data_IF_367418823209
#
_entry.id   IF_367418823209
#
_cell.length_a   1.000
_cell.length_b   1.000
_cell.length_c   1.000
_cell.angle_alpha   90.00
_cell.angle_beta   90.00
_cell.angle_gamma   90.00
#
_symmetry.space_group_name_H-M   'P 1'
#
loop_
_entity.id
_entity.type
_entity.pdbx_description
1 polymer ?
#
# COMPACT_ATOMS: atom_id res chain seq x y z
N UNK A 1 -13.50 -0.06 25.06
CA UNK A 1 -12.56 -0.71 24.36
C UNK A 1 -12.74 -0.30 22.72
N UNK A 2 -11.40 0.27 22.39
CA UNK A 2 -10.73 0.75 21.09
C UNK A 2 -10.20 -0.67 20.47
N UNK A 3 -10.35 -0.65 19.39
CA UNK A 3 -9.41 -1.28 18.13
C UNK A 3 -8.77 0.10 17.05
N UNK A 4 -7.51 -0.19 17.14
CA UNK A 4 -6.53 0.68 16.13
C UNK A 4 -6.01 -0.04 14.92
N UNK A 5 -5.99 -0.02 14.19
CA UNK A 5 -6.11 -0.46 12.57
C UNK A 5 -4.88 0.09 12.08
N UNK A 6 -3.26 -0.75 12.03
CA UNK A 6 -2.89 -0.56 11.31
C UNK A 6 -2.90 -1.58 10.09
N UNK A 7 -2.41 -1.12 8.76
CA UNK A 7 -2.17 -2.18 7.16
C UNK A 7 -0.90 -1.99 6.63
N UNK A 8 -0.37 -2.32 5.81
CA UNK A 8 0.19 -2.18 4.76
C UNK A 8 1.22 -1.24 4.93
N UNK A 9 1.96 -1.31 5.85
CA UNK A 9 3.08 -0.39 6.32
C UNK A 9 4.21 -0.37 5.31
N UNK A 10 4.36 -1.66 4.87
CA UNK A 10 5.52 -2.20 4.27
C UNK A 10 7.25 -1.30 4.31
N UNK A 11 7.37 -1.38 5.36
CA UNK A 11 8.51 -1.26 5.86
C UNK A 11 9.72 -1.99 5.11
N UNK A 12 10.76 -0.79 4.41
CA UNK A 12 11.93 -0.95 3.69
C UNK A 12 11.38 -1.05 2.26
N UNK A 13 10.01 -0.21 2.14
CA UNK A 13 9.67 -0.02 0.34
C UNK A 13 10.56 0.89 -0.31
N UNK A 14 10.79 1.01 -1.48
CA UNK A 14 11.97 0.78 -2.61
C UNK A 14 12.73 0.91 -2.56
N UNK A 15 13.33 -1.09 -2.20
CA UNK A 15 14.26 -1.76 -2.27
C UNK A 15 15.12 -1.12 -0.93
N UNK A 16 14.79 -1.09 0.61
CA UNK A 16 15.03 -0.82 1.52
C UNK A 16 15.90 0.93 1.52
N UNK A 17 14.96 1.55 0.76
CA UNK A 17 15.27 3.19 0.42
C UNK A 17 15.63 3.74 1.81
N UNK A 18 16.56 4.35 2.22
CA UNK A 18 16.92 4.89 3.95
C UNK A 18 16.31 6.01 3.81
N UNK A 19 16.11 7.15 2.91
CA UNK A 19 15.34 8.26 3.11
C UNK A 19 13.58 7.59 3.11
N UNK A 20 13.28 6.98 2.50
CA UNK A 20 11.88 6.02 2.64
C UNK A 20 12.00 5.89 3.99
N UNK A 21 12.54 4.64 4.26
CA UNK A 21 12.73 4.26 5.72
C UNK A 21 12.84 5.00 6.95
N UNK A 22 13.76 5.79 6.52
CA UNK A 22 13.31 7.41 7.45
C UNK A 22 12.40 8.14 8.02
N UNK A 23 11.65 8.66 6.55
CA UNK A 23 10.30 9.33 6.30
C UNK A 23 9.13 8.45 7.07
N UNK A 24 8.92 7.11 6.95
CA UNK A 24 8.05 6.34 7.59
C UNK A 24 8.47 5.92 9.48
N UNK A 25 9.80 6.21 9.47
CA UNK A 25 10.59 5.87 10.90
C UNK A 25 9.77 7.55 11.29
N UNK A 26 9.84 8.86 10.94
CA UNK A 26 9.93 9.75 11.71
C UNK A 26 8.44 10.11 11.92
N UNK A 27 7.47 9.62 11.26
CA UNK A 27 5.94 9.17 10.91
C UNK A 27 5.69 9.05 12.15
N UNK A 28 6.01 7.76 12.50
CA UNK A 28 5.97 7.04 13.51
C UNK A 28 6.24 7.90 14.93
N UNK A 29 7.69 8.23 15.09
CA UNK A 29 7.65 8.74 16.21
C UNK A 29 7.12 10.18 16.23
N UNK A 30 7.42 11.16 15.86
CA UNK A 30 6.67 12.34 15.43
C UNK A 30 5.39 12.53 15.10
N UNK A 31 4.70 11.91 15.30
CA UNK A 31 3.32 12.55 14.72
C UNK A 31 2.21 11.08 15.68
N UNK A 32 2.56 9.62 14.65
CA UNK A 32 1.45 8.71 15.42
C UNK A 32 1.75 8.26 16.92
N UNK A 33 3.12 7.88 17.02
CA UNK A 33 3.46 7.38 18.85
C UNK A 33 2.86 8.79 19.64
N UNK A 34 3.01 9.78 19.47
CA UNK A 34 2.36 10.98 19.89
C UNK A 34 1.10 10.80 20.44
N UNK A 35 0.27 10.80 19.05
CA UNK A 35 -1.06 10.28 18.80
C UNK A 35 -1.95 9.39 20.07
N UNK A 36 -0.97 8.39 19.92
CA UNK A 36 -1.68 6.77 21.27
C UNK A 36 -0.82 7.25 22.12
N UNK A 37 0.33 7.73 22.67
CA UNK A 37 -0.14 7.60 23.98
C UNK A 37 -0.76 8.60 24.88
N UNK A 38 -1.77 9.80 23.49
CA UNK A 38 -2.34 10.67 24.34
C UNK A 38 -4.15 10.08 24.48
N UNK A 39 -4.02 8.79 23.67
CA UNK A 39 -5.30 8.55 23.25
C UNK A 39 -5.88 7.25 23.89
N UNK A 40 -4.63 6.20 23.60
CA UNK A 40 -4.46 5.06 23.84
C UNK A 40 -5.17 4.62 25.45
N UNK A 41 -6.29 4.08 25.33
CA UNK A 41 -6.04 3.29 27.26
C UNK A 41 -5.97 2.07 27.67
N UNK A 42 -6.25 1.33 28.83
CA UNK A 42 -5.62 -0.06 29.08
C UNK A 42 -6.13 -1.20 27.83
N UNK A 43 -7.26 -0.93 28.05
CA UNK A 43 -8.07 -2.29 27.14
C UNK A 43 -7.90 -2.07 26.09
N UNK A 44 -8.01 -1.19 25.40
CA UNK A 44 -7.72 -1.07 23.90
C UNK A 44 -6.32 -1.62 23.28
N UNK A 45 -6.67 -2.29 22.03
CA UNK A 45 -5.91 -3.10 21.35
C UNK A 45 -5.39 -2.76 19.95
N UNK A 46 -4.26 -2.66 19.45
CA UNK A 46 -3.43 -2.78 18.01
C UNK A 46 -3.28 -3.78 17.28
N UNK A 47 -4.18 -3.87 16.52
CA UNK A 47 -3.97 -4.67 14.71
C UNK A 47 -3.51 -4.47 14.05
N UNK A 48 -2.84 -5.32 13.58
CA UNK A 48 -1.87 -4.92 12.50
C UNK A 48 -2.07 -5.90 11.32
N UNK A 49 -3.21 -5.34 10.05
CA UNK A 49 -3.68 -6.11 9.19
C UNK A 49 -3.08 -6.19 7.91
N UNK A 50 -1.92 -7.11 8.38
CA UNK A 50 -0.76 -7.50 7.53
C UNK A 50 0.13 -6.78 6.77
N UNK A 51 1.11 -7.03 5.93
CA UNK A 51 2.13 -6.31 4.94
C UNK A 51 3.17 -5.26 5.96
N UNK A 52 3.56 -6.01 7.05
CA UNK A 52 5.01 -5.42 7.40
C UNK A 52 6.16 -4.56 6.97
N UNK A 53 6.26 -5.79 6.28
CA UNK A 53 7.31 -5.42 5.78
C UNK A 53 7.01 -5.16 3.82
N UNK A 54 8.13 -4.53 2.85
CA UNK A 54 8.14 -4.52 1.83
C UNK A 54 8.21 -5.73 1.14
N UNK A 55 9.87 -6.32 1.37
CA UNK A 55 10.22 -7.41 0.76
C UNK A 55 10.32 -8.63 1.26
N UNK A 56 9.36 -9.67 0.64
CA UNK A 56 9.35 -11.33 1.38
C UNK A 56 10.54 -12.02 1.75
N UNK A 57 11.76 -11.97 1.02
CA UNK A 57 12.65 -12.67 0.73
C UNK A 57 14.16 -11.75 1.87
N UNK A 58 14.22 -10.39 1.33
CA UNK A 58 15.80 -9.94 1.79
C UNK A 58 15.09 -8.53 2.57
N UNK A 59 15.38 -8.43 3.83
CA UNK A 59 15.29 -7.34 4.40
C UNK A 59 16.11 -6.44 4.79
N UNK A 60 16.53 -5.32 4.93
CA UNK A 60 17.69 -4.10 5.22
C UNK A 60 17.81 -4.79 7.06
N UNK A 61 18.94 -4.67 7.22
CA UNK A 61 19.45 -4.63 8.66
C UNK A 61 18.80 -3.69 9.49
N UNK A 62 18.66 -2.32 8.87
CA UNK A 62 18.04 -1.18 9.08
C UNK A 62 16.87 -1.33 9.07
N UNK A 63 15.86 -1.65 8.09
CA UNK A 63 14.56 -2.01 8.28
C UNK A 63 13.75 -3.00 9.48
N UNK A 64 14.95 -4.47 9.44
CA UNK A 64 14.93 -4.91 10.75
C UNK A 64 14.94 -4.26 12.47
N UNK A 65 15.85 -3.23 12.24
CA UNK A 65 15.75 -2.43 13.53
C UNK A 65 14.78 -1.57 13.91
N UNK A 66 14.70 -1.07 12.75
CA UNK A 66 13.37 -0.06 12.68
C UNK A 66 11.95 -0.41 13.20
N UNK A 67 11.41 -1.59 11.97
CA UNK A 67 10.87 -2.31 12.45
C UNK A 67 10.50 -2.93 14.30
N UNK A 68 11.93 -3.64 14.74
CA UNK A 68 11.64 -3.82 15.80
C UNK A 68 11.52 -2.89 16.82
N UNK A 69 12.31 -1.76 17.12
CA UNK A 69 11.98 -0.34 17.87
C UNK A 69 10.57 0.40 17.57
N UNK A 70 9.92 -0.07 16.41
CA UNK A 70 9.09 0.49 16.37
C UNK A 70 7.58 -0.25 17.07
N UNK A 71 7.70 -1.32 17.00
CA UNK A 71 6.83 -2.55 17.50
C UNK A 71 7.08 -2.57 18.96
N UNK A 72 8.68 -2.38 19.85
CA UNK A 72 8.94 -2.41 21.08
C UNK A 72 8.02 -0.98 21.42
N UNK A 73 7.90 0.04 21.01
CA UNK A 73 7.26 1.21 21.30
C UNK A 73 5.50 1.23 21.15
N UNK A 74 5.43 0.35 20.34
CA UNK A 74 3.95 0.30 20.43
C UNK A 74 3.56 -0.89 21.99
N UNK A 75 4.56 -1.46 21.88
CA UNK A 75 4.51 -2.53 23.15
C UNK A 75 4.33 -1.93 24.69
N UNK A 76 4.83 -0.62 24.59
CA UNK A 76 4.70 0.39 25.63
C UNK A 76 3.44 0.98 25.92
N UNK A 77 2.52 1.33 24.62
CA UNK A 77 1.55 1.56 25.33
C UNK A 77 0.28 0.88 24.85
N UNK A 78 0.41 -0.42 24.01
CA UNK A 78 -0.67 -1.50 24.18
C UNK A 78 -0.04 -2.79 24.95
N UNK A 79 -1.52 -3.19 25.24
CA UNK A 79 -1.38 -4.16 26.09
C UNK A 79 -1.14 -5.60 25.58
N UNK A 80 -2.09 -5.64 24.47
CA UNK A 80 -2.31 -6.34 23.41
C UNK A 80 -2.27 -5.82 22.14
N UNK A 81 -1.25 -6.45 21.17
CA UNK A 81 -0.87 -6.30 20.29
C UNK A 81 -0.73 -7.16 18.82
N UNK A 82 -1.88 -7.18 18.09
CA UNK A 82 -1.88 -8.62 16.69
C UNK A 82 -1.87 -7.93 15.92
N UNK A 83 -0.67 -9.06 14.94
CA UNK A 83 -0.08 -9.28 13.65
C UNK A 83 -0.90 -10.37 12.98
N UNK A 84 -1.15 -9.95 11.34
CA UNK A 84 -1.97 -10.38 10.84
C UNK A 84 -0.55 -10.89 9.75
N UNK A 85 -0.77 -11.88 9.40
CA UNK A 85 0.12 -12.37 8.68
C UNK A 85 0.04 -11.93 6.58
N UNK A 86 0.38 -10.61 5.79
CA UNK A 86 -0.02 -10.79 5.01
C UNK A 86 0.71 -11.45 4.02
N UNK A 87 0.67 -10.98 2.63
CA UNK A 87 1.36 -11.40 1.12
C UNK A 87 2.71 -11.09 1.38
N UNK A 88 3.57 -9.60 1.87
CA UNK A 88 4.49 -9.36 1.27
C UNK A 88 5.10 -10.04 2.58
N UNK A 89 4.71 -10.51 3.85
CA UNK A 89 5.39 -11.20 5.10
C UNK A 89 5.30 -12.25 5.38
N UNK A 90 5.16 -13.24 3.76
CA UNK A 90 5.44 -14.47 3.76
C UNK A 90 6.81 -14.65 2.28
N UNK A 91 7.80 -15.28 3.25
CA UNK A 91 8.81 -15.50 2.03
C UNK A 91 8.42 -17.02 0.49
N UNK A 92 7.57 -17.11 0.78
CA UNK A 92 6.55 -17.77 -0.38
C UNK A 92 5.47 -17.80 -0.30
N UNK A 93 4.60 -17.51 -1.38
CA UNK A 93 2.87 -17.43 -1.05
C UNK A 93 1.97 -18.32 -0.18
N UNK A 94 2.64 -19.54 -0.13
CA UNK A 94 1.30 -20.15 0.08
C UNK A 94 2.18 -21.26 1.71
N UNK A 95 3.26 -20.88 1.90
CA UNK A 95 4.04 -21.17 3.40
C UNK A 95 3.98 -19.91 4.89
N UNK A 96 3.23 -20.11 5.24
CA UNK A 96 2.93 -19.29 6.31
C UNK A 96 4.23 -19.43 7.94
N UNK A 97 4.61 -20.69 7.66
CA UNK A 97 5.73 -20.96 8.56
C UNK A 97 7.27 -19.96 8.19
N UNK A 98 7.34 -19.29 7.23
CA UNK A 98 8.35 -18.89 6.89
C UNK A 98 8.23 -17.23 6.78
N UNK A 99 7.71 -16.75 8.01
CA UNK A 99 7.43 -14.83 7.44
C UNK A 99 8.55 -14.51 8.04
N UNK A 100 7.96 -12.96 7.89
CA UNK A 100 9.58 -11.97 7.87
C UNK A 100 8.81 -11.55 9.31
N UNK A 101 7.76 -11.26 9.74
CA UNK A 101 7.10 -10.86 10.90
C UNK A 101 7.35 -11.83 12.22
N UNK A 102 8.24 -13.02 11.98
CA UNK A 102 8.63 -14.03 13.10
C UNK A 102 9.62 -13.36 13.88
N UNK A 103 10.44 -12.50 13.74
CA UNK A 103 11.59 -11.40 14.22
C UNK A 103 10.30 -10.58 15.28
N UNK A 104 9.40 -10.57 15.31
CA UNK A 104 8.63 -9.69 16.00
C UNK A 104 7.62 -10.11 17.17
N UNK A 105 7.65 -11.89 17.44
CA UNK A 105 7.26 -12.29 18.36
C UNK A 105 7.68 -12.12 19.66
N UNK A 106 9.05 -12.00 19.44
CA UNK A 106 9.38 -11.87 21.03
C UNK A 106 9.18 -10.28 21.82
N UNK A 107 8.67 -9.53 21.10
CA UNK A 107 8.31 -8.30 21.64
C UNK A 107 7.23 -8.43 22.72
N UNK A 108 7.29 -8.23 23.58
CA UNK A 108 5.97 -8.29 24.73
C UNK A 108 4.86 -8.05 24.32
N UNK A 109 3.77 -8.52 24.50
CA UNK A 109 2.13 -8.16 24.20
C UNK A 109 2.12 -8.20 22.50
N UNK A 110 3.58 -8.86 21.79
CA UNK A 110 2.48 -9.00 20.50
C UNK A 110 2.30 -10.60 20.15
N UNK A 111 1.49 -10.85 19.11
CA UNK A 111 0.68 -12.33 19.23
C UNK A 111 0.34 -12.19 17.38
N UNK A 112 0.95 -13.51 16.50
CA UNK A 112 1.14 -13.00 15.35
C UNK A 112 -0.01 -14.50 14.62
N UNK A 113 -1.08 -13.92 14.42
CA UNK A 113 -1.59 -14.45 13.56
C UNK A 113 -1.42 -15.22 12.14
N UNK A 114 -0.65 -16.82 12.10
CA UNK A 114 -0.32 -17.18 11.11
C UNK A 114 -1.37 -18.33 10.00
N UNK A 115 -2.42 -18.67 11.02
CA UNK A 115 -3.64 -19.01 10.21
C UNK A 115 -5.26 -18.32 10.77
N UNK A 116 -5.68 -18.60 9.76
CA UNK A 116 -7.18 -18.19 10.47
C UNK A 116 -7.78 -18.97 11.99
N UNK A 117 -8.56 -17.95 12.72
CA UNK A 117 -8.68 -17.84 14.36
C UNK A 117 -9.96 -17.21 14.98
N UNK A 118 -10.99 -18.30 15.25
CA UNK A 118 -11.61 -17.07 15.60
C UNK A 118 -11.61 -16.82 17.36
N UNK A 119 -11.51 -15.56 18.09
CA UNK A 119 -11.71 -15.33 19.15
C UNK A 119 -12.39 -14.03 19.99
N UNK A 120 -13.24 -14.23 20.81
CA UNK A 120 -13.58 -13.12 21.74
C UNK A 120 -12.90 -11.48 21.93
N UNK A 121 -13.49 -10.51 21.49
CA UNK A 121 -13.02 -9.27 21.68
C UNK A 121 -13.92 -8.50 22.11
N UNK A 122 -14.14 -8.26 23.69
CA UNK A 122 -15.07 -7.14 23.60
C UNK A 122 -16.63 -7.62 23.68
N UNK A 123 -17.03 -9.14 24.21
CA UNK A 123 -17.65 -9.84 23.92
C UNK A 123 -18.50 -9.83 22.04
N UNK A 124 -17.46 -9.76 21.57
CA UNK A 124 -18.29 -9.94 19.96
C UNK A 124 -17.00 -10.78 19.38
N UNK A 125 -17.86 -11.78 18.64
CA UNK A 125 -17.00 -13.14 18.19
C UNK A 125 -16.12 -12.56 16.55
N UNK A 126 -14.99 -12.85 16.64
CA UNK A 126 -13.91 -12.01 15.40
C UNK A 126 -12.70 -13.37 15.00
N UNK A 127 -13.16 -13.49 13.42
CA UNK A 127 -12.59 -14.17 12.80
C UNK A 127 -11.20 -13.71 12.10
N UNK A 128 -9.93 -13.67 12.44
CA UNK A 128 -8.83 -13.28 12.27
C UNK A 128 -8.70 -14.51 10.90
N UNK A 129 -8.32 -13.53 9.52
CA UNK A 129 -7.95 -14.59 8.29
C UNK A 129 -6.79 -13.47 7.72
N UNK A 130 -5.41 -14.20 7.77
CA UNK A 130 -4.22 -13.84 7.24
C UNK A 130 -3.94 -14.28 5.64
N UNK A 131 -2.90 -13.75 5.13
CA UNK A 131 -3.28 -14.09 3.45
C UNK A 131 -3.61 -15.41 3.39
N UNK A 132 -4.66 -15.82 2.45
CA UNK A 132 -4.50 -17.39 1.34
C UNK A 132 -4.47 -17.03 0.15
N UNK A 133 -3.49 -17.98 -0.33
CA UNK A 133 -3.45 -17.62 -1.71
C UNK A 133 -4.75 -18.51 -2.39
N UNK A 134 -5.31 -19.37 -1.55
CA UNK A 134 -6.51 -20.50 -2.27
C UNK A 134 -7.54 -19.69 -1.86
N UNK A 135 -7.82 -19.14 -3.09
CA UNK A 135 -9.43 -18.07 -2.78
C UNK A 135 -10.51 -19.50 -2.18
N UNK A 136 -10.69 -20.12 -2.80
CA UNK A 136 -11.97 -21.64 -2.28
C UNK A 136 -11.61 -21.89 -0.98
N UNK A 137 -10.58 -22.06 -0.80
CA UNK A 137 -10.03 -22.16 0.99
C UNK A 137 -10.47 -21.04 1.92
N UNK A 138 -10.34 -19.81 1.25
CA UNK A 138 -10.69 -19.22 2.19
C UNK A 138 -12.08 -18.43 1.73
N UNK A 139 -12.89 -18.85 0.81
CA UNK A 139 -14.53 -19.19 0.84
C UNK A 139 -15.16 -19.62 1.91
N UNK A 140 -14.99 -20.84 1.65
CA UNK A 140 -14.86 -22.42 2.26
C UNK A 140 -14.88 -21.83 3.69
N UNK A 141 -13.66 -21.03 4.18
CA UNK A 141 -13.64 -20.88 5.21
C UNK A 141 -14.52 -19.77 6.07
N UNK A 142 -14.78 -18.82 5.08
CA UNK A 142 -15.76 -17.82 5.83
C UNK A 142 -17.58 -18.27 5.57
N UNK A 143 -17.67 -18.62 4.56
CA UNK A 143 -18.87 -19.54 4.89
C UNK A 143 -18.97 -20.42 6.12
N UNK A 144 -18.04 -21.19 6.58
CA UNK A 144 -18.09 -21.70 7.54
C UNK A 144 -18.38 -21.25 9.18
N UNK A 145 -17.93 -19.69 9.03
CA UNK A 145 -17.80 -19.26 10.55
C UNK A 145 -19.39 -18.09 10.11
N UNK A 146 -20.12 -17.66 11.11
CA UNK A 146 -20.77 -16.68 11.56
C UNK A 146 -20.17 -15.74 13.00
N UNK A 147 -19.52 -15.01 12.38
CA UNK A 147 -19.21 -13.63 13.29
C UNK A 147 -19.73 -12.84 13.40
N UNK A 148 -19.46 -11.52 14.67
CA UNK A 148 -19.74 -10.28 14.27
C UNK A 148 -18.67 -9.67 13.15
N UNK A 149 -17.45 -9.72 13.60
CA UNK A 149 -16.18 -9.15 12.86
C UNK A 149 -15.47 -10.26 12.02
N UNK A 150 -14.79 -9.78 10.96
CA UNK A 150 -13.75 -10.47 10.48
C UNK A 150 -12.45 -9.39 9.94
N UNK A 151 -11.30 -9.73 10.81
CA UNK A 151 -10.30 -8.82 10.47
C UNK A 151 -9.12 -9.56 10.21
N UNK A 152 -8.56 -9.58 8.45
CA UNK A 152 -7.56 -9.75 7.48
C UNK A 152 -7.20 -9.17 6.74
N UNK A 153 -6.27 -9.53 6.12
CA UNK A 153 -5.35 -9.65 4.63
C UNK A 153 -6.37 -10.12 3.65
N UNK A 154 -6.92 -9.04 2.98
CA UNK A 154 -8.18 -10.16 1.85
C UNK A 154 -8.07 -9.28 0.55
N UNK A 155 -7.83 -10.40 -0.55
CA UNK A 155 -8.39 -9.76 -1.53
C UNK A 155 -9.80 -10.26 -1.80
N UNK A 156 -10.78 -8.80 -1.99
CA UNK A 156 -11.98 -8.78 -2.22
C UNK A 156 -12.39 -8.34 -3.58
N UNK A 157 -13.28 -8.08 -3.98
CA UNK A 157 -13.88 -7.91 -5.61
C UNK A 157 -14.54 -6.54 -5.49
N UNK A 158 -13.90 -5.87 -6.47
CA UNK A 158 -14.73 -4.33 -6.44
C UNK A 158 -14.13 -3.32 -6.12
N UNK A 159 -12.72 -3.72 -4.83
CA UNK A 159 -11.82 -3.37 -4.38
C UNK A 159 -11.14 -2.18 -5.82
N UNK A 160 -10.93 -0.55 -5.24
CA UNK A 160 -10.56 0.13 -6.03
C UNK A 160 -8.30 0.05 -5.54
N UNK A 161 -7.87 -0.36 -6.37
CA UNK A 161 -6.96 -0.42 -6.20
C UNK A 161 -5.66 0.51 -6.67
N UNK A 162 -5.95 1.59 -7.33
CA UNK A 162 -5.52 3.10 -7.73
C UNK A 162 -6.17 3.78 -8.22
N UNK A 163 -5.50 5.36 -8.18
CA UNK A 163 -5.79 6.99 -8.43
C UNK A 163 -6.55 6.39 -9.64
N UNK A 164 -6.27 5.58 -10.59
CA UNK A 164 -6.96 5.92 -11.64
C UNK A 164 -8.42 4.68 -12.05
N UNK A 165 -8.64 4.57 -11.19
CA UNK A 165 -10.15 3.95 -10.32
C UNK A 165 -9.67 1.96 -11.05
N UNK A 166 -8.77 1.80 -10.99
CA UNK A 166 -8.97 0.03 -11.44
C UNK A 166 -9.38 -0.87 -10.35
N UNK A 167 -10.04 -1.26 -10.95
CA UNK A 167 -10.84 -2.49 -9.43
C UNK A 167 -9.98 -3.68 -9.83
N UNK A 168 -10.60 -4.46 -8.18
CA UNK A 168 -10.22 -5.99 -7.74
C UNK A 168 -10.92 -6.67 -8.88
N UNK A 169 -10.53 -7.73 -9.71
CA UNK A 169 -11.73 -8.62 -10.59
C UNK A 169 -13.08 -9.38 -9.39
N UNK A 170 -13.76 -9.43 -10.37
CA UNK A 170 -14.54 -9.67 -8.56
C UNK A 170 -15.03 -11.16 -8.74
N UNK A 171 -14.09 -12.05 -10.37
CA UNK A 171 -14.06 -13.69 -10.32
C UNK A 171 -13.07 -14.04 -9.80
N UNK A 172 -11.74 -13.47 -9.89
CA UNK A 172 -10.76 -13.72 -9.42
C UNK A 172 -10.49 -13.65 -7.49
N UNK A 173 -11.78 -12.98 -6.90
CA UNK A 173 -11.13 -12.90 -5.95
C UNK A 173 -12.73 -12.73 -4.07
N UNK A 174 -12.46 -12.72 -3.30
CA UNK A 174 -13.34 -13.16 -2.41
C UNK A 174 -15.01 -11.83 -2.66
N UNK A 175 -15.96 -12.47 -3.05
CA UNK A 175 -17.22 -11.25 -3.24
C UNK A 175 -17.48 -11.08 -1.52
N UNK A 176 -17.60 -9.58 -1.57
CA UNK A 176 -18.33 -9.36 -0.37
C UNK A 176 -19.73 -9.88 0.52
N UNK A 177 -20.36 -11.06 0.18
CA UNK A 177 -21.66 -11.50 0.52
C UNK A 177 -20.84 -12.81 0.97
N UNK A 178 -19.67 -12.89 0.96
CA UNK A 178 -19.17 -14.34 1.35
C UNK A 178 -19.08 -13.92 3.02
N UNK A 179 -19.17 -12.67 3.44
CA UNK A 179 -18.98 -12.40 4.80
C UNK A 179 -20.12 -11.98 5.75
N UNK A 180 -21.41 -12.51 5.02
CA UNK A 180 -22.49 -12.12 5.29
C UNK A 180 -23.09 -11.10 6.13
N UNK A 181 -23.03 -10.92 7.30
CA UNK A 181 -23.66 -9.73 8.35
C UNK A 181 -22.69 -9.34 8.72
N UNK A 182 -21.26 -10.02 9.15
CA UNK A 182 -20.12 -9.54 9.78
C UNK A 182 -19.49 -7.87 8.87
N UNK A 183 -18.68 -7.46 9.94
CA UNK A 183 -18.17 -6.07 9.53
C UNK A 183 -16.47 -6.87 9.46
N UNK A 184 -15.94 -6.14 8.09
CA UNK A 184 -14.83 -6.28 7.97
C UNK A 184 -13.88 -5.45 8.02
N UNK A 185 -12.32 -5.50 8.46
CA UNK A 185 -11.93 -4.48 8.26
C UNK A 185 -10.54 -5.07 7.66
N UNK A 186 -9.92 -4.71 6.84
CA UNK A 186 -8.58 -5.42 5.90
C UNK A 186 -7.63 -4.70 5.44
N UNK A 187 -6.65 -4.98 5.42
CA UNK A 187 -5.26 -4.93 4.57
C UNK A 187 -5.39 -5.36 3.29
N UNK A 188 -4.13 -5.18 2.61
CA UNK A 188 -3.63 -5.79 1.10
C UNK A 188 -4.05 -4.51 0.11
N UNK A 189 -5.05 -3.52 0.19
CA UNK A 189 -5.62 -2.84 -0.27
C UNK A 189 -5.09 -1.68 0.04
N UNK A 190 -4.14 -0.68 -0.69
CA UNK A 190 -3.37 0.75 0.00
C UNK A 190 -4.28 1.84 0.04
N UNK A 191 -5.68 2.22 -0.93
CA UNK A 191 -6.61 2.79 -0.83
C UNK A 191 -7.72 2.56 0.48
N UNK A 192 -7.44 3.24 1.57
CA UNK A 192 -8.78 2.93 1.91
C UNK A 192 -9.94 3.91 1.25
N UNK A 193 -10.99 2.44 1.88
CA UNK A 193 -12.56 2.42 1.24
C UNK A 193 -13.42 1.65 1.88
N UNK A 194 -14.76 2.24 1.91
CA UNK A 194 -15.75 0.89 2.04
C UNK A 194 -16.07 0.48 1.25
N UNK A 195 -16.47 -0.85 1.45
CA UNK A 195 -17.23 -1.51 -0.08
C UNK A 195 -18.23 -2.02 0.51
N UNK A 196 -19.63 -1.34 1.05
CA UNK A 196 -20.40 -2.01 1.71
C UNK A 196 -19.94 -2.03 3.29
N UNK A 197 -19.72 -3.43 4.07
CA UNK A 197 -19.77 -4.14 5.24
C UNK A 197 -18.28 -4.06 5.03
N UNK A 198 -17.57 -4.27 3.84
CA UNK A 198 -15.88 -4.13 4.25
C UNK A 198 -15.04 -2.68 4.17
N UNK A 199 -14.33 -2.84 5.32
CA UNK A 199 -13.66 -1.46 5.61
C UNK A 199 -12.07 -1.67 5.02
N UNK A 200 -11.82 -1.24 4.00
CA UNK A 200 -9.91 -1.44 3.83
C UNK A 200 -9.59 -0.30 4.71
N UNK A 201 -8.67 -0.82 5.80
CA UNK A 201 -7.80 0.59 6.36
C UNK A 201 -6.84 1.26 5.55
N UNK A 202 -6.05 0.72 4.71
CA UNK A 202 -5.21 1.55 3.89
C UNK A 202 -4.18 1.51 3.89
N UNK A 203 -3.13 1.96 3.87
CA UNK A 203 -1.67 2.48 3.92
C UNK A 203 -1.50 2.91 5.27
N UNK A 204 -0.70 3.65 5.73
CA UNK A 204 -0.55 4.87 6.96
C UNK A 204 0.04 5.59 6.02
N UNK A 205 0.61 5.74 4.77
CA UNK A 205 1.37 7.14 4.01
C UNK A 205 1.19 6.43 3.07
N UNK A 206 1.68 7.37 1.87
CA UNK A 206 1.46 7.34 0.27
C UNK A 206 2.81 6.21 0.11
N UNK A 207 2.75 5.21 -0.66
CA UNK A 207 3.91 4.71 -1.25
C UNK A 207 4.24 4.57 -2.59
N UNK A 208 3.45 4.68 -3.32
CA UNK A 208 3.69 5.41 -4.67
C UNK A 208 2.23 6.27 -5.23
N UNK A 209 3.13 6.21 -6.87
CA UNK A 209 1.88 6.92 -7.52
C UNK A 209 0.29 6.97 -7.86
N UNK A 210 0.08 5.45 -7.35
CA UNK A 210 -1.48 4.91 -7.26
C UNK A 210 -1.93 5.70 -5.75
N UNK A 211 -1.25 6.08 -5.19
CA UNK A 211 -1.66 6.50 -3.77
C UNK A 211 -1.90 8.53 -4.27
N UNK A 212 -2.20 8.98 -5.05
CA UNK A 212 -2.28 10.62 -5.39
C UNK A 212 -3.50 10.49 -5.06
N UNK A 213 -4.17 11.51 -4.58
CA UNK A 213 -5.79 11.52 -4.43
C UNK A 213 -6.48 11.34 -2.71
N UNK A 214 -5.44 10.20 -2.58
CA UNK A 214 -5.84 9.08 -1.37
C UNK A 214 -5.45 9.67 0.06
N UNK A 215 -6.54 9.68 0.72
CA UNK A 215 -5.90 10.36 2.21
C UNK A 215 -5.51 9.02 3.38
N UNK A 216 -4.31 9.16 3.69
CA UNK A 216 -3.55 8.20 4.75
C UNK A 216 -3.89 8.56 5.65
N UNK A 217 -3.78 7.21 6.92
CA UNK A 217 -3.56 7.47 8.36
C UNK A 217 -4.27 5.82 8.93
N UNK A 218 -4.45 6.27 10.46
CA UNK A 218 -5.29 4.50 10.82
C UNK A 218 -6.69 4.74 10.96
N UNK A 219 -7.02 3.38 11.14
CA UNK A 219 -8.65 3.70 11.85
C UNK A 219 -8.66 3.02 12.50
N UNK A 220 -9.42 3.54 13.79
CA UNK A 220 -9.96 3.24 15.14
C UNK A 220 -11.33 3.07 14.97
N UNK A 221 -11.59 1.87 15.96
CA UNK A 221 -13.15 1.22 16.12
C UNK A 221 -13.19 0.84 17.34
N UNK A 222 -14.32 1.90 17.88
CA UNK A 222 -15.22 1.34 19.03
C UNK A 222 -15.67 0.22 18.73
N UNK A 223 -15.12 -0.98 19.69
CA UNK A 223 -15.94 -2.22 19.91
C UNK A 223 -17.15 -2.76 20.29
N UNK A 224 -18.22 -1.18 21.24
CA UNK A 224 -19.11 -1.13 21.97
C UNK A 224 -20.24 -0.67 20.62
N UNK A 225 -19.64 0.93 20.32
CA UNK A 225 -20.69 1.57 19.25
C UNK A 225 -20.60 0.82 18.57
N UNK A 226 -19.80 0.38 17.39
CA UNK A 226 -19.72 0.53 15.92
C UNK A 226 -19.25 1.11 15.50
N UNK A 227 -18.60 2.73 16.06
CA UNK A 227 -18.22 3.68 15.67
C UNK A 227 -16.69 3.83 15.17
N UNK A 228 -16.55 4.61 13.95
CA UNK A 228 -14.96 4.52 13.77
C UNK A 228 -14.69 5.67 13.58
N UNK A 229 -13.13 5.93 13.93
CA UNK A 229 -12.77 7.31 13.48
C UNK A 229 -11.47 7.41 12.59
N UNK A 230 -10.87 7.81 11.95
CA UNK A 230 -10.28 7.84 10.92
C UNK A 230 -9.03 9.25 11.72
N UNK A 231 -8.14 8.99 11.94
CA UNK A 231 -6.55 9.30 12.23
C UNK A 231 -5.66 9.95 11.02
N UNK A 232 -5.79 10.62 10.29
CA UNK A 232 -5.05 11.54 9.06
C UNK A 232 -3.74 11.51 9.53
N UNK A 233 -2.86 10.85 8.19
CA UNK A 233 -1.46 11.21 8.47
C UNK A 233 -1.25 12.75 7.50
N UNK A 234 -1.25 13.59 8.57
CA UNK A 234 -1.20 14.83 7.78
C UNK A 234 1.11 15.11 7.80
N UNK A 235 1.45 14.69 8.34
CA UNK A 235 3.21 14.79 8.37
C UNK A 235 3.92 14.06 6.95
N UNK A 236 3.61 12.74 7.11
CA UNK A 236 4.17 11.73 5.75
C UNK A 236 4.09 12.82 4.61
N UNK A 237 5.42 12.74 3.59
CA UNK A 237 4.83 12.93 2.47
C UNK A 237 4.09 12.35 1.29
N UNK A 238 3.43 13.65 0.10
CA UNK A 238 2.57 12.67 -0.72
C UNK A 238 2.86 12.71 -2.19
N UNK A 239 2.61 12.31 -2.74
CA UNK A 239 2.79 11.97 -4.56
C UNK A 239 1.77 13.25 -4.81
N UNK A 240 2.16 14.31 -5.29
CA UNK A 240 1.27 15.36 -6.12
C UNK A 240 1.63 15.34 -8.00
N UNK A 241 0.59 15.55 -8.53
CA UNK A 241 0.49 15.67 -9.74
C UNK A 241 0.26 16.58 -10.24
N UNK A 242 0.13 17.35 -10.71
CA UNK A 242 0.25 18.67 -10.72
C UNK A 242 0.48 19.28 -12.03
N UNK A 243 -0.44 19.73 -13.02
CA UNK A 243 -0.33 20.60 -14.47
C UNK A 243 0.49 21.84 -13.99
N UNK A 244 1.32 21.79 -15.49
CA UNK A 244 1.95 23.62 -15.33
C UNK A 244 0.88 24.30 -15.32
N UNK A 245 -0.02 24.19 -15.90
CA UNK A 245 -0.85 25.43 -16.07
C UNK A 245 -1.48 25.92 -14.61
N UNK A 246 -1.87 25.19 -13.18
CA UNK A 246 -2.11 25.22 -12.23
C UNK A 246 -0.91 25.92 -11.47
N UNK A 247 0.36 25.97 -12.40
CA UNK A 247 1.60 26.81 -11.38
C UNK A 247 1.86 28.11 -12.22
N UNK A 248 1.57 28.55 -13.29
CA UNK A 248 2.03 29.37 -14.02
C UNK A 248 1.71 30.70 -13.64
N UNK A 249 0.63 31.12 -12.23
CA UNK A 249 0.51 32.25 -12.08
C UNK A 249 0.60 32.22 -10.38
N UNK A 250 1.48 31.28 -10.04
CA UNK A 250 2.03 30.45 -8.48
C UNK A 250 3.42 31.75 -8.70
N UNK A 251 3.83 32.04 -7.30
CA UNK A 251 5.04 32.64 -7.60
C UNK A 251 6.15 31.66 -6.98
N UNK A 252 7.45 31.54 -7.18
CA UNK A 252 8.35 30.35 -6.79
C UNK A 252 8.27 30.02 -5.04
N UNK A 253 7.98 31.48 -4.33
CA UNK A 253 7.68 31.13 -2.74
C UNK A 253 6.53 30.33 -2.23
N UNK A 254 5.54 30.50 -3.49
CA UNK A 254 4.44 29.65 -3.27
C UNK A 254 4.40 28.66 -3.57
N UNK A 255 5.13 27.83 -4.36
CA UNK A 255 5.00 26.27 -5.07
C UNK A 255 5.96 26.09 -4.22
N UNK A 256 6.94 26.33 -3.55
CA UNK A 256 8.28 25.97 -2.54
C UNK A 256 7.51 25.88 -0.93
N UNK A 257 6.24 26.14 -0.86
CA UNK A 257 5.45 26.71 0.36
C UNK A 257 4.20 25.06 0.31
N UNK A 258 3.80 24.81 -0.85
CA UNK A 258 2.89 24.42 -1.64
C UNK A 258 3.52 22.62 -1.31
N UNK A 259 4.22 22.78 -1.83
CA UNK A 259 5.11 21.19 -2.30
C UNK A 259 5.99 20.95 -1.43
N UNK A 260 6.22 21.46 -0.30
CA UNK A 260 7.31 21.25 0.66
C UNK A 260 7.38 20.07 1.14
N UNK A 261 8.42 18.95 1.20
CA UNK A 261 8.27 17.90 1.99
C UNK A 261 7.60 17.20 0.50
N UNK A 262 7.26 17.26 -0.29
CA UNK A 262 6.49 16.15 -1.23
C UNK A 262 7.01 15.84 -2.31
N UNK A 263 6.69 14.71 -3.18
CA UNK A 263 7.16 14.50 -4.25
C UNK A 263 6.21 14.88 -5.72
N UNK A 264 6.91 15.31 -6.47
CA UNK A 264 5.66 16.32 -7.57
C UNK A 264 6.30 15.80 -8.77
N UNK A 265 4.85 15.36 -9.56
CA UNK A 265 5.02 14.80 -10.79
C UNK A 265 4.37 16.18 -11.77
N UNK A 266 5.31 17.22 -12.11
CA UNK A 266 4.65 18.14 -12.95
C UNK A 266 4.47 17.87 -14.67
N UNK A 267 2.91 18.15 -15.46
CA UNK A 267 2.90 17.62 -15.81
C UNK A 267 2.69 18.81 -16.81
N UNK A 268 3.77 18.16 -18.19
CA UNK A 268 3.67 19.14 -19.08
C UNK A 268 3.18 18.67 -20.60
N UNK A 269 2.69 19.47 -21.38
CA UNK A 269 1.91 19.05 -22.94
C UNK A 269 3.74 19.88 -23.43
N UNK A 270 3.71 18.80 -24.44
CA UNK A 270 4.99 19.13 -25.24
C UNK A 270 5.27 20.50 -25.92
N UNK A 271 3.73 21.12 -26.12
CA UNK A 271 4.12 22.45 -26.90
C UNK A 271 4.13 23.73 -25.75
N UNK A 272 4.02 23.15 -24.94
CA UNK A 272 4.40 24.44 -23.42
C UNK A 272 5.64 24.03 -22.84
N UNK A 273 6.47 23.50 -23.52
CA UNK A 273 7.73 23.13 -23.24
C UNK A 273 8.53 24.44 -22.46
N UNK A 274 7.92 25.62 -23.32
CA UNK A 274 8.46 27.08 -23.58
C UNK A 274 7.96 28.37 -22.69
N UNK A 275 7.11 27.30 -21.59
CA UNK A 275 5.74 28.60 -21.23
C UNK A 275 6.78 28.88 -19.63
N UNK A 276 7.59 27.37 -18.83
CA UNK A 276 8.49 27.76 -18.18
C UNK A 276 9.81 27.60 -18.18
N UNK A 277 10.38 28.08 -17.05
CA UNK A 277 12.14 28.05 -16.94
C UNK A 277 12.51 26.76 -16.08
N UNK A 278 12.26 25.30 -16.65
CA UNK A 278 12.49 24.31 -15.36
C UNK A 278 14.09 24.08 -14.99
N UNK A 279 14.61 24.63 -15.55
CA UNK A 279 16.35 24.60 -14.64
C UNK A 279 16.32 24.82 -13.38
N UNK A 280 15.58 26.76 -13.21
CA UNK A 280 15.73 27.42 -12.26
C UNK A 280 14.70 27.00 -11.30
N UNK A 281 13.26 26.29 -11.85
CA UNK A 281 12.55 26.12 -11.27
C UNK A 281 12.97 24.29 -10.46
N UNK A 282 13.68 23.69 -10.69
CA UNK A 282 14.48 22.48 -10.36
C UNK A 282 15.31 22.91 -9.40
N UNK A 283 16.23 23.72 -9.46
CA UNK A 283 17.39 24.49 -8.76
C UNK A 283 16.78 24.75 -7.68
N UNK A 284 15.67 25.94 -7.20
CA UNK A 284 14.94 26.13 -6.47
C UNK A 284 14.13 25.04 -5.38
N UNK A 285 14.06 24.26 -6.39
CA UNK A 285 12.82 23.38 -5.28
C UNK A 285 13.72 21.88 -5.08
N UNK A 286 15.13 21.38 -5.64
CA UNK A 286 15.70 20.69 -5.16
C UNK A 286 15.69 20.56 -4.01
N UNK A 287 16.30 20.76 -2.38
CA UNK A 287 15.83 21.16 -1.38
C UNK A 287 15.01 21.51 -0.25
N UNK A 288 13.57 21.53 -1.06
CA UNK A 288 12.49 21.96 -0.87
C UNK A 288 11.38 20.69 -0.49
N UNK A 289 11.76 20.12 -1.75
CA UNK A 289 10.62 18.60 -2.50
C UNK A 289 11.33 17.53 -1.81
N UNK A 290 10.89 16.53 -1.87
CA UNK A 290 11.82 15.05 -1.41
C UNK A 290 11.94 14.49 -2.65
N UNK A 291 11.14 14.59 -4.22
CA UNK A 291 11.33 14.63 -5.55
C UNK A 291 10.76 15.35 -6.53
N UNK A 292 11.10 15.69 -7.42
CA UNK A 292 11.14 16.69 -8.70
C UNK A 292 10.75 15.90 -10.41
N UNK A 293 9.96 15.76 -10.58
CA UNK A 293 9.67 15.43 -11.73
C UNK A 293 9.10 16.24 -12.68
N UNK A 294 9.97 16.01 -14.36
CA UNK A 294 8.68 17.00 -14.95
C UNK A 294 8.49 15.55 -15.82
N UNK A 295 6.71 15.02 -16.32
CA UNK A 295 6.34 14.38 -16.61
C UNK A 295 5.67 15.38 -18.21
N UNK A 296 6.64 14.71 -19.64
CA UNK A 296 5.84 15.55 -20.84
C UNK A 296 4.68 14.68 -21.04
N UNK A 297 3.50 15.19 -21.49
CA UNK A 297 2.05 14.55 -22.11
C UNK A 297 2.28 15.00 -23.47
N UNK A 298 3.13 14.06 -24.45
CA UNK A 298 2.85 13.70 -25.63
C UNK A 298 1.65 14.04 -26.44
N UNK A 299 1.10 14.17 -27.46
CA UNK A 299 -0.46 13.95 -28.22
C UNK A 299 -0.75 12.88 -28.00
N UNK A 300 -1.30 12.42 -26.87
CA UNK A 300 -2.41 11.27 -26.31
C UNK A 300 -3.79 11.42 -27.36
N UNK A 301 -3.70 12.91 -28.02
CA UNK A 301 -5.00 13.07 -28.84
C UNK A 301 -5.56 12.30 -30.25
N UNK A 302 -4.41 11.03 -29.90
CA UNK A 302 -4.70 10.47 -31.66
C UNK A 302 -4.60 8.63 -31.12
N UNK A 303 -5.01 8.72 -30.25
CA UNK A 303 -5.54 7.35 -29.81
C UNK A 303 -6.64 6.97 -29.05
N UNK A 304 -7.85 7.86 -29.31
CA UNK A 304 -9.22 6.88 -28.90
C UNK A 304 -9.23 5.79 -28.66
N UNK A 305 -8.48 4.85 -28.04
CA UNK A 305 -8.64 3.21 -28.02
C UNK A 305 -9.94 3.05 -27.32
N UNK A 306 -10.79 2.72 -28.53
CA UNK A 306 -12.12 2.16 -27.32
C UNK A 306 -12.00 1.11 -26.66
N UNK A 307 -12.03 1.48 -25.58
CA UNK A 307 -12.71 0.73 -24.11
C UNK A 307 -13.36 -0.36 -24.42
N UNK A 308 -13.86 -0.49 -25.20
CA UNK A 308 -14.41 -2.09 -25.76
C UNK A 308 -14.42 -3.59 -25.60
N UNK A 309 -13.09 -3.57 -25.65
CA UNK A 309 -12.54 -4.93 -25.42
C UNK A 309 -11.90 -5.34 -24.70
N UNK A 310 -12.43 -6.59 -23.86
CA UNK A 310 -11.57 -6.97 -22.68
C UNK A 310 -9.87 -6.51 -23.33
N UNK A 311 -9.51 -5.86 -22.66
CA UNK A 311 -8.12 -6.29 -23.17
C UNK A 311 -7.61 -7.67 -22.47
N UNK A 312 -7.46 -9.01 -23.63
CA UNK A 312 -6.34 -10.29 -22.93
C UNK A 312 -4.75 -9.74 -22.77
N UNK A 313 -4.91 -9.93 -21.40
CA UNK A 313 -3.38 -9.77 -20.87
C UNK A 313 -2.14 -10.91 -21.16
N UNK A 314 -1.60 -9.63 -21.85
CA UNK A 314 -1.30 -10.33 -22.56
C UNK A 314 0.81 -11.06 -21.66
N UNK A 315 1.24 -12.04 -22.54
CA UNK A 315 2.20 -12.79 -21.83
C UNK A 315 3.21 -11.84 -22.03
N UNK A 316 4.14 -12.14 -20.84
CA UNK A 316 5.76 -11.03 -20.95
C UNK A 316 6.57 -11.05 -22.19
N UNK A 317 6.40 -12.52 -22.92
CA UNK A 317 6.81 -12.28 -24.43
C UNK A 317 6.32 -12.03 -25.59
N UNK A 318 4.48 -11.65 -25.38
CA UNK A 318 3.89 -10.67 -26.49
C UNK A 318 4.12 -9.28 -25.92
N UNK A 319 4.14 -8.98 -24.67
CA UNK A 319 4.73 -7.84 -24.41
C UNK A 319 5.90 -7.39 -24.71
N UNK A 320 7.21 -8.20 -24.88
CA UNK A 320 8.21 -7.93 -25.56
C UNK A 320 8.76 -8.30 -27.19
N UNK A 321 7.82 -8.97 -27.69
CA UNK A 321 7.58 -8.86 -28.93
C UNK A 321 7.13 -7.59 -29.40
N UNK A 322 5.85 -7.22 -29.22
CA UNK A 322 5.50 -5.50 -29.23
C UNK A 322 6.17 -4.74 -28.89
N UNK A 323 7.08 -4.61 -28.05
CA UNK A 323 8.49 -3.37 -27.65
C UNK A 323 9.48 -3.48 -28.76
N UNK A 324 9.71 -4.89 -29.13
CA UNK A 324 11.03 -4.92 -29.77
C UNK A 324 10.60 -4.38 -31.48
N UNK A 325 9.05 -4.61 -31.60
CA UNK A 325 8.25 -3.99 -33.29
C UNK A 325 8.62 -2.95 -33.31
N UNK A 326 8.30 -2.00 -32.61
CA UNK A 326 7.98 -0.42 -32.60
C UNK A 326 9.75 0.15 -31.85
N UNK A 327 10.47 -0.47 -32.11
CA UNK A 327 12.26 -0.02 -31.57
C UNK A 327 12.71 0.11 -33.22
N UNK A 328 13.47 0.99 -33.19
CA UNK A 328 14.59 1.09 -34.46
C UNK A 328 15.84 0.36 -34.33
N UNK A 329 15.63 -1.53 -34.04
CA UNK A 329 16.60 -2.34 -34.04
C UNK A 329 16.80 -3.35 -35.28
N UNK A 330 18.31 -3.50 -35.27
CA UNK A 330 18.57 -4.77 -36.54
C UNK A 330 17.60 -5.62 -35.75
N UNK A 331 17.82 -6.85 -36.80
CA UNK A 331 17.10 -8.21 -36.71
C UNK A 331 17.80 -8.73 -36.08
N UNK A 332 19.19 -8.26 -36.05
CA UNK A 332 20.13 -9.31 -34.77
C UNK A 332 19.73 -9.24 -33.69
N UNK A 333 20.13 -7.36 -33.25
CA UNK A 333 19.92 -7.05 -32.12
C UNK A 333 18.29 -8.06 -31.57
N UNK A 334 17.61 -7.55 -32.22
CA UNK A 334 16.29 -7.78 -32.25
C UNK A 334 16.07 -9.48 -31.28
N UNK A 335 16.71 -10.32 -32.13
CA UNK A 335 16.89 -11.65 -31.90
C UNK A 335 17.65 -12.08 -30.43
N UNK A 336 18.62 -10.78 -30.08
CA UNK A 336 19.87 -10.99 -29.51
C UNK A 336 19.03 -11.27 -28.11
N UNK A 337 17.95 -9.92 -27.85
CA UNK A 337 16.98 -9.32 -26.61
C UNK A 337 15.78 -10.87 -26.60
N UNK A 338 15.76 -11.69 -27.60
CA UNK A 338 14.61 -12.47 -27.58
C UNK A 338 15.36 -13.36 -26.91
N UNK A 339 16.50 -14.05 -27.38
CA UNK A 339 17.30 -15.25 -26.49
C UNK A 339 17.53 -15.05 -25.06
N UNK A 340 18.15 -13.85 -24.66
CA UNK A 340 18.39 -13.39 -23.47
C UNK A 340 17.31 -13.36 -22.74
N UNK A 341 16.51 -13.20 -22.82
CA UNK A 341 14.98 -13.16 -22.66
C UNK A 341 14.58 -14.36 -21.77
N UNK A 342 14.46 -15.59 -22.73
CA UNK A 342 14.21 -16.92 -22.98
C UNK A 342 15.44 -17.26 -21.55
N UNK A 343 16.52 -17.22 -22.18
CA UNK A 343 17.40 -17.95 -20.89
C UNK A 343 17.06 -17.54 -19.79
N UNK A 344 17.17 -16.15 -19.54
CA UNK A 344 16.33 -15.52 -18.24
C UNK A 344 14.95 -16.19 -17.68
N UNK A 345 14.06 -16.30 -18.25
CA UNK A 345 12.79 -16.97 -17.94
C UNK A 345 13.03 -18.83 -17.21
N UNK A 346 13.74 -19.02 -18.58
CA UNK A 346 14.45 -20.47 -17.84
C UNK A 346 15.23 -20.65 -16.56
N UNK A 347 15.83 -19.13 -16.13
CA UNK A 347 16.50 -19.82 -14.90
C UNK A 347 15.42 -19.25 -13.84
N UNK A 348 14.70 -18.17 -14.19
CA UNK A 348 13.77 -18.39 -12.78
C UNK A 348 11.95 -19.45 -12.76
#
# INVERSE_FOLDING_TARGET
MKVYFLADTHLGMKGDNEIWLKECYEYYIKYLIPYLKKNVQPDDILIHCGDVFDNRSNIGIQTINVAITLFEKFSEIFNDIRIIVGNHDMMRKHDTKMTSVNILKYIPNVKIYYKPCVETIADKSVLFVPWMENINEQKSLLQKYTVDYVFGHLEIGGAVINNKGVMMSVDKSISKSEFKKAEVFAGHIHIRQDIKNVHYVGSPYHKDRGDIGNTKGITVLDMNSGEREFVENKFSPIFIEESIYNILDNTIEELKEKWKHNIIDLLVDTNDITKCDFETLREELINIVMEFKIKTIGDLKTSSVNIDTPTEIKTSEEYLNDYLEHKDLTDTNKRLVKELFIRIKNKL
#
